data_IF_114925909966
#
_entry.id   IF_114925909966
#
_cell.length_a   1.000
_cell.length_b   1.000
_cell.length_c   1.000
_cell.angle_alpha   90.00
_cell.angle_beta   90.00
_cell.angle_gamma   90.00
#
_symmetry.space_group_name_H-M   'P 1'
#
loop_
_entity.id
_entity.type
_entity.pdbx_description
1 polymer ?
#
# COMPACT_ATOMS: atom_id res chain seq x y z
N UNK A 1 -25.14 -1.71 13.62
CA UNK A 1 -24.39 -2.68 13.24
C UNK A 1 -24.62 -2.70 11.86
N UNK A 2 -23.23 -2.78 10.63
CA UNK A 2 -23.53 -2.71 9.56
C UNK A 2 -23.65 -4.43 9.29
N UNK A 3 -24.18 -4.96 8.57
CA UNK A 3 -24.45 -6.23 8.28
C UNK A 3 -23.91 -7.40 7.48
N UNK A 4 -23.08 -8.39 7.74
CA UNK A 4 -22.23 -8.51 7.21
C UNK A 4 -22.28 -9.62 6.29
N UNK A 5 -21.72 -8.71 4.83
CA UNK A 5 -22.42 -9.08 3.45
C UNK A 5 -21.15 -10.23 2.88
N UNK A 6 -21.55 -11.04 2.27
CA UNK A 6 -21.07 -12.42 1.69
C UNK A 6 -21.03 -11.99 -0.06
N UNK A 7 -19.85 -12.90 -0.41
CA UNK A 7 -19.42 -12.09 -1.79
C UNK A 7 -19.05 -13.76 -2.08
N UNK A 8 -19.70 -14.14 -3.16
CA UNK A 8 -19.06 -15.49 -3.91
C UNK A 8 -17.62 -15.41 -4.75
N UNK A 9 -16.84 -16.08 -4.38
CA UNK A 9 -15.75 -16.51 -5.00
C UNK A 9 -16.14 -16.55 -6.51
N UNK A 10 -15.34 -16.17 -7.86
CA UNK A 10 -16.29 -17.02 -9.19
C UNK A 10 -14.52 -16.84 -9.96
N UNK A 11 -14.47 -17.89 -10.78
CA UNK A 11 -13.32 -18.38 -11.60
C UNK A 11 -13.10 -16.64 -13.09
N UNK A 12 -12.00 -16.56 -13.16
CA UNK A 12 -11.47 -15.59 -14.07
C UNK A 12 -10.19 -15.76 -14.81
N UNK A 13 -10.02 -16.50 -16.05
CA UNK A 13 -8.89 -16.96 -16.39
C UNK A 13 -8.46 -18.21 -15.77
N UNK A 14 -6.74 -17.95 -14.99
CA UNK A 14 -6.30 -18.71 -14.16
C UNK A 14 -6.43 -18.39 -12.54
N UNK A 15 -7.19 -17.61 -12.36
CA UNK A 15 -6.85 -16.89 -11.22
C UNK A 15 -8.69 -16.87 -10.72
N UNK A 16 -9.18 -16.52 -9.53
CA UNK A 16 -10.12 -16.55 -8.21
C UNK A 16 -10.25 -15.10 -8.24
N UNK A 17 -12.01 -14.78 -8.56
CA UNK A 17 -11.38 -13.44 -7.93
C UNK A 17 -13.19 -13.04 -7.06
N UNK A 18 -13.34 -11.93 -6.66
CA UNK A 18 -14.36 -11.78 -5.75
C UNK A 18 -14.92 -10.39 -6.11
N UNK A 19 -16.51 -10.13 -5.57
CA UNK A 19 -16.65 -8.80 -5.68
C UNK A 19 -16.43 -7.53 -4.97
N UNK A 20 -15.53 -7.02 -5.08
CA UNK A 20 -15.54 -5.59 -4.19
C UNK A 20 -16.76 -4.93 -4.16
N UNK A 21 -17.33 -4.82 -3.11
CA UNK A 21 -18.68 -3.63 -3.39
C UNK A 21 -17.87 -2.29 -3.40
N UNK A 22 -18.86 -1.21 -3.67
CA UNK A 22 -18.61 0.49 -4.05
C UNK A 22 -18.33 0.85 -2.46
N UNK A 23 -18.87 0.40 -1.58
CA UNK A 23 -18.92 1.02 0.15
C UNK A 23 -17.52 0.54 0.80
N UNK A 24 -17.07 -0.70 0.40
CA UNK A 24 -15.41 -1.00 0.61
C UNK A 24 -14.65 -0.46 -0.11
N UNK A 25 -14.96 -0.29 -1.52
CA UNK A 25 -14.07 0.75 -2.01
C UNK A 25 -13.78 1.96 -1.93
N UNK A 26 -14.86 2.89 -1.45
CA UNK A 26 -14.98 3.64 -1.19
C UNK A 26 -14.19 4.23 0.38
N UNK A 27 -14.34 3.26 1.29
CA UNK A 27 -14.33 3.20 2.48
C UNK A 27 -12.34 2.86 2.84
N UNK A 28 -12.08 1.91 1.45
CA UNK A 28 -10.59 1.82 1.29
C UNK A 28 -10.12 2.83 0.65
N UNK A 29 -10.48 3.41 0.00
CA UNK A 29 -9.76 4.71 -0.50
C UNK A 29 -8.55 3.87 -2.07
N UNK A 30 -9.57 3.05 -2.34
CA UNK A 30 -9.16 2.53 -3.54
C UNK A 30 -9.86 2.67 -4.68
N UNK A 31 -9.18 2.79 -6.06
CA UNK A 31 -9.76 2.51 -7.44
C UNK A 31 -10.06 1.32 -8.63
N UNK A 32 -10.34 2.05 -9.34
CA UNK A 32 -9.98 -0.20 -10.25
C UNK A 32 -8.99 0.52 -11.26
N UNK A 33 -7.60 -0.66 -10.95
CA UNK A 33 -6.31 -0.26 -11.52
C UNK A 33 -5.46 -0.14 -10.05
N UNK A 34 -5.87 0.39 -8.71
CA UNK A 34 -5.16 0.39 -7.79
C UNK A 34 -4.36 -1.57 -7.40
N UNK A 35 -3.48 -0.90 -6.86
CA UNK A 35 -2.93 -2.30 -5.92
C UNK A 35 -3.54 -2.65 -4.49
N UNK A 36 -3.84 -3.65 -4.06
CA UNK A 36 -4.15 -3.94 -2.99
C UNK A 36 -3.45 -5.08 -2.11
N UNK A 37 -3.16 -5.07 -1.09
CA UNK A 37 -2.25 -6.34 -0.33
C UNK A 37 -3.03 -6.65 0.92
N UNK A 38 -2.57 -8.01 1.05
CA UNK A 38 -3.20 -9.19 1.78
C UNK A 38 -2.09 -9.34 3.03
N UNK A 39 -2.51 -9.01 4.33
CA UNK A 39 -2.03 -9.23 5.32
C UNK A 39 -2.44 -10.71 6.29
N UNK A 40 -1.98 -11.49 6.37
CA UNK A 40 -2.16 -12.78 6.92
C UNK A 40 -1.94 -12.62 8.63
N UNK A 41 -3.24 -12.87 9.37
CA UNK A 41 -3.15 -12.91 10.69
C UNK A 41 -2.73 -14.29 11.24
N UNK A 42 -2.48 -14.23 12.85
CA UNK A 42 -1.89 -15.63 13.17
C UNK A 42 -3.66 -16.11 13.57
N UNK A 43 -4.50 -15.28 13.75
CA UNK A 43 -6.31 -16.02 13.79
C UNK A 43 -6.59 -16.54 12.97
N UNK A 44 -5.63 -16.74 11.67
CA UNK A 44 -6.45 -17.16 10.39
C UNK A 44 -7.09 -16.58 9.67
N UNK A 45 -6.85 -14.99 10.15
CA UNK A 45 -8.09 -14.03 9.13
C UNK A 45 -7.30 -14.06 8.26
N UNK A 46 -7.62 -13.15 7.36
CA UNK A 46 -6.69 -12.10 5.82
C UNK A 46 -7.54 -10.87 6.05
N UNK A 47 -6.88 -9.68 6.22
CA UNK A 47 -7.28 -8.46 6.30
C UNK A 47 -6.45 -7.42 4.45
N UNK A 48 -7.55 -7.16 4.19
CA UNK A 48 -7.41 -6.60 2.97
C UNK A 48 -6.59 -4.41 3.05
N UNK A 49 -6.01 -4.82 2.87
CA UNK A 49 -5.21 -2.87 2.58
C UNK A 49 -5.08 -2.68 1.25
N UNK A 50 -4.43 -0.91 1.31
CA UNK A 50 -4.80 -0.35 0.15
C UNK A 50 -3.15 -0.57 -0.36
N UNK A 51 -2.48 -1.23 -1.34
CA UNK A 51 -0.99 -1.29 -1.04
C UNK A 51 -0.05 0.08 -0.72
N UNK A 52 0.45 0.35 -0.17
CA UNK A 52 1.30 1.46 -0.76
C UNK A 52 2.64 1.23 -1.08
N UNK A 53 3.21 1.84 -2.30
CA UNK A 53 4.33 1.75 -2.73
C UNK A 53 5.47 2.17 -1.59
N UNK A 54 6.11 1.06 -1.65
CA UNK A 54 7.30 1.24 -0.68
C UNK A 54 8.19 1.95 -1.26
N UNK A 55 8.17 3.48 0.08
CA UNK A 55 9.16 4.11 -0.56
C UNK A 55 10.62 3.78 -0.58
N UNK A 56 11.35 3.93 -2.02
CA UNK A 56 12.85 3.40 -1.50
C UNK A 56 13.34 4.02 -0.77
N UNK A 57 13.85 3.49 0.33
CA UNK A 57 14.15 4.38 1.67
C UNK A 57 16.13 4.80 1.39
N UNK A 58 16.68 3.85 0.44
CA UNK A 58 17.76 4.62 -0.04
C UNK A 58 17.57 5.97 -1.12
N UNK A 59 16.96 5.43 -2.15
CA UNK A 59 16.93 6.86 -2.37
C UNK A 59 16.47 8.47 -1.45
N UNK A 60 15.33 8.12 -0.35
CA UNK A 60 15.09 8.98 0.36
C UNK A 60 16.53 9.52 1.74
N UNK A 61 17.52 8.54 1.99
CA UNK A 61 18.54 8.45 2.58
C UNK A 61 19.43 9.55 1.65
N UNK A 62 19.90 9.05 0.23
CA UNK A 62 20.73 10.07 -0.61
C UNK A 62 20.49 11.45 -0.84
N UNK A 63 18.77 11.23 -0.51
CA UNK A 63 18.35 12.73 -1.10
C UNK A 63 18.62 13.77 -0.06
N UNK A 64 18.35 13.37 1.35
CA UNK A 64 18.68 13.80 2.80
C UNK A 64 20.37 14.27 2.48
N UNK A 65 21.21 13.34 2.33
CA UNK A 65 22.65 13.32 2.43
C UNK A 65 23.03 14.06 1.59
N UNK A 66 22.16 14.49 0.30
CA UNK A 66 23.21 15.50 -0.89
C UNK A 66 22.64 16.87 -0.24
N UNK A 67 21.23 17.31 0.36
CA UNK A 67 20.93 17.80 1.05
C UNK A 67 21.85 18.93 2.28
N UNK A 68 22.38 17.62 3.14
CA UNK A 68 23.38 18.33 4.22
C UNK A 68 24.79 18.43 3.41
N UNK A 69 25.06 17.50 2.40
CA UNK A 69 26.93 17.80 1.59
C UNK A 69 27.00 19.34 1.28
N UNK A 70 26.33 19.89 0.84
CA UNK A 70 26.30 21.64 0.73
C UNK A 70 26.42 21.91 1.49
N UNK A 71 25.85 21.71 2.22
CA UNK A 71 25.46 22.75 4.00
C UNK A 71 27.20 22.64 4.90
N UNK A 72 27.75 21.60 4.52
CA UNK A 72 28.69 21.12 5.33
C UNK A 72 29.80 21.73 4.34
N UNK A 73 30.12 21.56 2.94
CA UNK A 73 31.11 21.89 2.25
C UNK A 73 31.20 23.21 2.80
N UNK A 74 30.33 24.30 3.28
CA UNK A 74 30.18 25.74 3.43
C UNK A 74 30.61 26.28 4.70
N UNK A 75 31.21 24.58 5.27
CA UNK A 75 31.50 25.12 6.44
C UNK A 75 33.01 24.91 6.71
N UNK A 76 33.19 23.83 5.71
CA UNK A 76 34.77 23.57 5.91
C UNK A 76 35.95 24.37 5.14
N UNK A 77 35.14 25.13 4.20
CA UNK A 77 35.89 26.20 3.62
C UNK A 77 36.30 27.48 3.83
N UNK A 78 36.05 27.52 5.43
CA UNK A 78 36.42 28.56 6.12
C UNK A 78 37.27 28.56 7.11
#
# INVERSE_FOLDING_TARGET
MKKMKKYKIRKSGNSDVTTIPPEVKEFMGVQTGDAISYVFQSDGSVRMIKAQEEPDIDLLVDSIMNQYEDALKDLVDL
#
